data_IF_531553804864
#
_entry.id   IF_531553804864
#
_cell.length_a   1.000
_cell.length_b   1.000
_cell.length_c   1.000
_cell.angle_alpha   90.00
_cell.angle_beta   90.00
_cell.angle_gamma   90.00
#
_symmetry.space_group_name_H-M   'P 1'
#
loop_
_entity.id
_entity.type
_entity.pdbx_description
1 polymer ?
#
# COMPACT_ATOMS: atom_id res chain seq x y z
N UNK A 1 58.57 30.91 15.32
CA UNK A 1 59.19 29.27 15.99
C UNK A 1 58.40 28.51 16.49
N UNK A 2 57.35 28.07 15.73
CA UNK A 2 56.09 27.37 16.10
C UNK A 2 56.70 25.98 16.01
N UNK A 3 56.35 25.24 17.29
CA UNK A 3 56.61 23.69 17.48
C UNK A 3 55.59 23.30 17.62
N UNK A 4 54.50 22.23 17.45
CA UNK A 4 53.22 21.31 17.65
C UNK A 4 53.32 21.11 18.44
N UNK A 5 52.14 20.71 19.40
CA UNK A 5 51.63 19.73 20.31
C UNK A 5 51.52 18.78 19.10
N UNK A 6 51.28 17.55 18.99
CA UNK A 6 51.07 16.41 18.28
C UNK A 6 49.77 15.48 19.35
N UNK A 7 48.57 16.05 18.83
CA UNK A 7 48.03 14.69 19.57
C UNK A 7 47.35 13.75 18.72
N UNK A 8 48.12 12.58 18.91
CA UNK A 8 47.08 11.41 18.01
C UNK A 8 45.72 11.06 18.44
N UNK A 9 44.62 10.98 17.56
CA UNK A 9 43.40 11.07 17.62
C UNK A 9 43.57 9.52 17.35
N UNK A 10 43.35 8.57 18.05
CA UNK A 10 43.18 7.02 17.89
C UNK A 10 41.46 6.92 17.14
N UNK A 11 41.55 6.44 15.95
CA UNK A 11 40.18 6.35 15.28
C UNK A 11 39.82 4.91 15.78
N UNK A 12 39.14 4.55 16.76
CA UNK A 12 38.49 3.49 17.12
C UNK A 12 37.41 3.50 15.86
N UNK A 13 38.07 2.06 15.00
CA UNK A 13 37.23 1.88 14.16
C UNK A 13 36.30 0.53 14.67
N UNK A 14 34.98 1.48 15.34
CA UNK A 14 33.89 -0.02 15.66
C UNK A 14 33.77 -0.61 14.35
N UNK A 15 34.04 -1.80 14.36
CA UNK A 15 33.59 -2.81 13.73
C UNK A 15 31.95 -2.79 14.29
N UNK A 16 31.35 -2.36 12.87
CA UNK A 16 29.61 -2.80 12.90
C UNK A 16 29.99 -4.49 12.58
N UNK A 17 29.24 -5.23 13.82
CA UNK A 17 29.39 -6.86 13.44
C UNK A 17 27.91 -7.00 12.42
N UNK A 18 28.53 -7.36 11.42
CA UNK A 18 27.02 -7.98 10.69
C UNK A 18 26.16 -8.22 11.49
N UNK A 19 24.77 -7.24 11.98
CA UNK A 19 23.96 -7.64 12.67
C UNK A 19 23.43 -8.73 12.00
N UNK A 20 22.44 -9.77 12.42
CA UNK A 20 21.62 -10.85 12.11
C UNK A 20 20.78 -10.07 10.99
N UNK A 21 20.28 -9.90 9.97
CA UNK A 21 19.22 -9.62 9.37
C UNK A 21 17.65 -10.03 9.81
N UNK A 22 16.74 -9.50 10.27
CA UNK A 22 15.72 -9.78 10.32
C UNK A 22 14.87 -10.32 9.39
N UNK A 23 14.28 -11.57 9.33
CA UNK A 23 13.24 -12.63 7.63
C UNK A 23 12.40 -12.06 8.23
N UNK A 24 11.55 -12.80 7.23
CA UNK A 24 9.93 -13.36 7.64
C UNK A 24 9.76 -14.13 8.35
N UNK A 25 10.22 -15.06 8.97
CA UNK A 25 9.95 -16.02 10.15
C UNK A 25 10.13 -15.28 11.51
N UNK A 26 10.88 -14.66 11.56
CA UNK A 26 11.07 -13.61 12.49
C UNK A 26 10.55 -12.53 12.53
N UNK A 27 9.57 -11.76 11.68
CA UNK A 27 8.57 -11.12 11.39
C UNK A 27 7.56 -11.68 12.23
N UNK A 28 6.97 -12.47 11.05
CA UNK A 28 5.64 -13.04 11.82
C UNK A 28 5.58 -14.12 13.13
N UNK A 29 7.04 -14.32 13.22
CA UNK A 29 7.18 -14.75 15.35
C UNK A 29 7.10 -13.42 16.17
N UNK A 30 7.49 -12.57 15.44
CA UNK A 30 7.25 -11.54 16.57
C UNK A 30 5.64 -11.11 16.90
N UNK A 31 4.76 -11.11 15.69
CA UNK A 31 3.44 -11.26 15.79
C UNK A 31 2.96 -12.48 16.38
N UNK A 32 2.84 -13.18 16.22
CA UNK A 32 2.71 -14.44 17.24
C UNK A 32 2.92 -14.48 18.38
N UNK A 33 4.44 -14.05 18.89
CA UNK A 33 4.29 -14.18 20.41
C UNK A 33 3.72 -13.05 21.32
N UNK A 34 2.89 -12.12 20.35
CA UNK A 34 1.65 -10.98 20.95
C UNK A 34 0.60 -11.15 20.53
N UNK A 35 0.42 -12.73 19.90
CA UNK A 35 -0.94 -12.99 19.53
C UNK A 35 -1.55 -14.71 20.45
N UNK A 36 0.17 -14.36 21.25
CA UNK A 36 -0.38 -15.97 22.27
C UNK A 36 -1.43 -16.23 23.30
N UNK A 37 -1.70 -14.84 23.17
CA UNK A 37 -2.86 -14.46 24.14
C UNK A 37 -4.79 -14.98 23.47
N UNK A 38 -4.52 -14.82 22.28
CA UNK A 38 -5.21 -14.36 21.18
C UNK A 38 -5.33 -13.09 20.10
N UNK A 39 -5.49 -13.19 18.28
CA UNK A 39 -5.22 -12.20 17.88
C UNK A 39 -6.44 -11.13 18.08
N UNK A 40 -6.36 -9.82 18.34
CA UNK A 40 -7.48 -8.98 18.11
C UNK A 40 -8.11 -8.68 19.28
N UNK A 41 -7.08 -8.68 20.96
CA UNK A 41 -7.50 -8.44 21.86
C UNK A 41 -7.80 -6.51 21.50
N UNK A 42 -7.75 -5.85 23.14
CA UNK A 42 -7.45 -4.71 23.14
C UNK A 42 -6.33 -3.98 22.05
N UNK A 43 -6.39 -3.60 21.30
CA UNK A 43 -5.57 -3.30 20.39
C UNK A 43 -4.16 -1.89 20.92
N UNK A 44 -4.38 -1.55 21.81
CA UNK A 44 -3.63 -0.55 22.64
C UNK A 44 -2.85 -1.84 23.32
N UNK A 45 -3.34 -2.79 24.05
CA UNK A 45 -2.42 -3.87 24.76
C UNK A 45 -1.63 -4.81 23.59
N UNK A 46 -2.23 -5.24 22.51
CA UNK A 46 -2.05 -5.57 21.48
C UNK A 46 -0.24 -4.59 21.17
N UNK A 47 -0.69 -3.42 20.59
CA UNK A 47 0.58 -2.43 20.34
C UNK A 47 1.65 -2.45 21.19
N UNK A 48 1.10 -2.31 22.75
CA UNK A 48 2.19 -2.69 23.67
C UNK A 48 3.15 -3.75 23.85
N UNK A 49 2.28 -4.70 23.61
CA UNK A 49 3.37 -6.01 23.31
C UNK A 49 3.97 -5.64 22.45
N UNK A 50 3.85 -5.70 21.05
CA UNK A 50 4.61 -6.05 19.79
C UNK A 50 5.57 -4.96 20.15
N UNK A 51 5.67 -3.44 20.87
CA UNK A 51 6.26 -1.97 20.94
C UNK A 51 7.45 -3.46 21.88
N UNK A 52 6.83 -3.77 23.19
CA UNK A 52 8.17 -4.47 23.86
C UNK A 52 8.59 -5.76 23.27
N UNK A 53 8.06 -6.41 22.44
CA UNK A 53 8.64 -7.42 21.72
C UNK A 53 9.77 -6.51 20.92
N UNK A 54 9.66 -5.69 19.90
CA UNK A 54 10.63 -5.01 18.84
C UNK A 54 11.96 -4.37 19.88
N UNK A 55 11.15 -3.73 21.00
CA UNK A 55 12.66 -3.11 21.86
C UNK A 55 13.74 -4.29 21.93
N UNK A 56 13.57 -5.88 21.72
CA UNK A 56 14.35 -6.75 22.08
C UNK A 56 15.68 -6.61 21.26
N UNK A 57 15.17 -6.28 19.83
CA UNK A 57 15.87 -6.49 18.59
C UNK A 57 16.57 -5.03 18.46
N UNK A 58 17.75 -4.96 17.72
CA UNK A 58 18.81 -3.58 17.30
C UNK A 58 17.94 -2.78 16.62
N UNK A 59 18.40 -1.35 16.44
CA UNK A 59 17.94 -0.72 15.80
C UNK A 59 17.37 -0.71 13.68
N UNK A 60 18.99 -1.40 13.61
CA UNK A 60 19.02 -2.14 12.15
C UNK A 60 17.78 -2.99 11.94
N UNK A 61 17.51 -4.16 12.97
CA UNK A 61 16.25 -5.33 12.66
C UNK A 61 14.79 -4.84 12.85
N UNK A 62 14.73 -3.09 13.55
CA UNK A 62 13.77 -2.76 13.69
C UNK A 62 13.53 -2.12 12.41
N UNK A 63 14.24 -1.89 11.56
CA UNK A 63 14.25 -1.02 9.96
C UNK A 63 13.88 -1.98 8.99
N UNK A 64 14.67 -2.97 9.37
CA UNK A 64 14.12 -4.32 8.46
C UNK A 64 12.73 -4.65 8.86
N UNK A 65 12.48 -4.84 9.80
CA UNK A 65 11.07 -5.29 10.23
C UNK A 65 10.21 -4.65 9.61
N UNK A 66 9.99 -3.12 9.86
CA UNK A 66 9.44 -1.94 9.41
C UNK A 66 9.03 -1.91 7.44
N UNK A 67 10.56 -2.43 7.29
CA UNK A 67 9.88 -2.68 5.44
C UNK A 67 9.86 -4.05 4.84
N UNK A 68 9.76 -4.93 5.77
CA UNK A 68 8.42 -5.98 5.90
C UNK A 68 7.09 -6.21 5.91
N UNK A 69 7.12 -4.66 7.14
CA UNK A 69 5.75 -4.75 6.91
C UNK A 69 5.24 -4.15 6.14
N UNK A 70 6.14 -2.69 5.53
CA UNK A 70 5.32 -2.40 4.09
C UNK A 70 5.19 -3.04 3.07
N UNK A 71 6.10 -4.24 2.88
CA UNK A 71 5.79 -4.91 1.97
C UNK A 71 4.81 -5.63 1.82
N UNK A 72 4.29 -6.30 3.57
CA UNK A 72 2.86 -6.87 3.13
C UNK A 72 1.91 -6.45 2.94
N UNK A 73 2.12 -4.72 3.63
CA UNK A 73 0.73 -3.55 3.69
C UNK A 73 0.64 -3.26 2.08
N UNK A 74 1.80 -3.55 1.26
CA UNK A 74 1.69 -3.22 -0.17
C UNK A 74 1.03 -4.38 -0.70
N UNK A 75 1.21 -5.48 -0.71
CA UNK A 75 0.80 -6.99 -0.94
C UNK A 75 -0.91 -6.58 -0.73
N UNK A 76 -1.30 -6.21 0.25
CA UNK A 76 -2.51 -6.48 0.71
C UNK A 76 -3.15 -5.18 -0.17
N UNK A 77 -2.49 -4.57 -0.77
CA UNK A 77 -3.81 -3.18 -1.46
C UNK A 77 -4.00 -4.04 -2.83
N UNK A 78 -4.58 -4.61 -2.44
CA UNK A 78 -5.72 -5.22 -3.93
C UNK A 78 -7.00 -4.94 -4.01
N UNK A 79 -6.68 -4.81 -5.20
CA UNK A 79 -8.70 -4.30 -5.46
C UNK A 79 -10.08 -5.69 -5.22
N UNK A 80 -9.75 -6.40 -5.18
CA UNK A 80 -10.36 -8.21 -4.57
C UNK A 80 -10.21 -7.33 -2.63
N UNK A 81 -9.95 -7.47 -1.53
CA UNK A 81 -9.54 -6.87 -0.71
C UNK A 81 -10.27 -5.52 -0.39
N UNK A 82 -9.96 -4.53 -1.40
CA UNK A 82 -10.84 -3.32 -1.33
C UNK A 82 -12.46 -3.75 -1.54
N UNK A 83 -12.54 -3.86 -2.02
CA UNK A 83 -14.17 -4.53 -2.91
C UNK A 83 -14.59 -5.47 -1.42
N UNK A 84 -14.16 -6.42 -1.07
CA UNK A 84 -14.37 -7.47 0.06
C UNK A 84 -14.33 -6.50 1.21
N UNK A 85 -13.73 -5.50 2.04
CA UNK A 85 -13.93 -4.77 2.81
C UNK A 85 -15.05 -4.15 2.62
N UNK A 86 -15.27 -3.42 1.88
CA UNK A 86 -16.53 -2.63 1.17
C UNK A 86 -17.63 -3.46 1.27
N UNK A 87 -17.58 -4.33 0.93
CA UNK A 87 -18.84 -5.42 0.96
C UNK A 87 -19.13 -5.75 2.21
N UNK A 88 -18.17 -5.94 3.13
CA UNK A 88 -18.23 -6.38 5.08
C UNK A 88 -18.58 -5.00 5.76
N UNK A 89 -18.51 -4.02 4.87
CA UNK A 89 -18.79 -2.76 5.64
C UNK A 89 -18.23 -2.30 6.36
N UNK A 90 -16.65 -2.78 6.07
CA UNK A 90 -14.99 -2.05 6.86
C UNK A 90 -15.10 0.06 6.31
N UNK A 91 -14.57 0.43 7.49
CA UNK A 91 -14.61 1.87 6.90
C UNK A 91 -13.36 2.08 5.93
N UNK A 92 -13.59 1.89 4.46
CA UNK A 92 -12.15 2.35 3.91
C UNK A 92 -12.10 3.50 3.32
N UNK A 93 -12.87 4.81 3.78
CA UNK A 93 -12.25 6.07 3.64
C UNK A 93 -11.23 6.55 4.62
N UNK A 94 -10.63 7.84 4.29
CA UNK A 94 -9.13 8.33 5.06
C UNK A 94 -8.23 7.10 4.96
N UNK A 95 -7.65 6.75 6.42
CA UNK A 95 -6.79 6.10 6.24
C UNK A 95 -7.73 4.74 6.75
N UNK A 96 -8.54 4.21 6.61
CA UNK A 96 -9.18 3.12 6.67
C UNK A 96 -9.02 1.95 6.35
N UNK A 97 -8.77 1.64 4.89
CA UNK A 97 -8.21 0.71 4.09
C UNK A 97 -6.56 0.52 4.68
N UNK A 98 -6.17 1.46 4.95
CA UNK A 98 -4.76 1.42 5.49
C UNK A 98 -4.79 0.21 6.56
N UNK A 99 -5.56 0.88 7.83
CA UNK A 99 -5.77 0.28 8.83
C UNK A 99 -6.15 -0.96 8.71
N UNK A 100 -7.12 -1.65 7.87
CA UNK A 100 -7.43 -3.03 7.48
C UNK A 100 -6.42 -3.44 7.15
N UNK A 101 -6.00 -3.15 6.64
CA UNK A 101 -4.11 -3.98 5.93
C UNK A 101 -3.52 -4.56 7.46
N UNK A 102 -3.28 -3.22 8.25
CA UNK A 102 -2.42 -3.49 9.29
C UNK A 102 -3.31 -4.41 10.02
N UNK A 103 -4.73 -4.63 10.01
CA UNK A 103 -5.49 -5.19 11.00
C UNK A 103 -4.97 -6.79 10.34
N UNK A 104 -4.97 -6.88 9.35
CA UNK A 104 -5.20 -8.37 8.46
C UNK A 104 -3.56 -8.87 9.07
N UNK A 105 -2.82 -7.93 9.31
CA UNK A 105 -1.14 -8.45 9.26
C UNK A 105 -1.05 -8.82 10.96
N UNK A 106 -1.61 -7.94 11.47
CA UNK A 106 -1.98 -7.84 12.98
C UNK A 106 -2.33 -9.22 13.88
N UNK A 107 -3.37 -10.01 12.81
CA UNK A 107 -4.31 -11.42 13.42
C UNK A 107 -3.12 -12.62 12.82
N UNK A 108 -1.98 -12.14 12.60
CA UNK A 108 -0.73 -13.34 12.38
C UNK A 108 -1.08 -13.56 10.85
N UNK A 109 -0.10 -14.36 10.31
CA UNK A 109 0.26 -14.94 9.14
C UNK A 109 -0.73 -16.31 8.71
N UNK A 110 -1.55 -16.68 9.29
CA UNK A 110 -2.18 -17.72 8.82
C UNK A 110 -3.56 -16.49 8.77
N UNK A 111 -4.07 -15.87 9.45
CA UNK A 111 -5.42 -14.86 8.98
C UNK A 111 -4.98 -13.97 7.45
N UNK A 112 -3.86 -13.49 7.73
CA UNK A 112 -3.47 -12.60 6.55
C UNK A 112 -3.44 -13.34 5.05
N UNK A 113 -2.58 -14.22 4.83
CA UNK A 113 -2.21 -15.50 4.31
C UNK A 113 -4.28 -16.28 3.23
N UNK A 114 -5.17 -16.31 4.70
CA UNK A 114 -6.41 -17.22 3.59
C UNK A 114 -7.00 -15.95 3.02
N UNK A 115 -7.26 -14.72 4.15
CA UNK A 115 -8.06 -13.64 3.13
C UNK A 115 -7.08 -13.17 1.80
N UNK A 116 -5.95 -13.08 2.51
CA UNK A 116 -5.38 -12.90 0.00
C UNK A 116 -5.77 -14.12 -0.47
N UNK A 117 -5.75 -15.16 -0.11
CA UNK A 117 -6.40 -16.15 -0.76
C UNK A 117 -7.66 -16.38 -1.15
N UNK A 118 -8.97 -16.19 -0.12
CA UNK A 118 -10.14 -16.03 -0.01
C UNK A 118 -10.57 -15.15 0.53
N UNK A 119 -10.53 -13.58 -0.02
CA UNK A 119 -11.40 -12.61 0.81
C UNK A 119 -13.09 -12.84 1.10
N UNK A 120 -14.08 -13.63 0.63
CA UNK A 120 -15.06 -14.01 0.91
C UNK A 120 -15.40 -14.37 2.23
N UNK A 121 -14.18 -14.99 2.68
CA UNK A 121 -14.13 -15.37 4.31
C UNK A 121 -14.06 -14.76 5.06
N UNK A 122 -13.57 -13.74 5.08
CA UNK A 122 -14.57 -12.13 6.18
C UNK A 122 -15.50 -12.29 6.67
N UNK A 123 -16.64 -13.19 5.58
CA UNK A 123 -17.67 -13.40 5.99
C UNK A 123 -17.97 -13.61 7.70
N UNK A 124 -17.04 -15.14 7.74
CA UNK A 124 -16.60 -15.49 9.26
C UNK A 124 -16.11 -15.42 9.89
N UNK A 125 -15.26 -13.85 10.15
CA UNK A 125 -14.85 -13.67 11.00
C UNK A 125 -15.78 -12.48 12.30
N UNK A 126 -15.89 -12.86 13.47
CA UNK A 126 -16.51 -11.91 14.31
C UNK A 126 -16.35 -10.51 14.27
N UNK A 127 -16.82 -9.70 14.43
CA UNK A 127 -17.22 -8.14 14.35
C UNK A 127 -17.85 -7.87 13.54
N UNK A 128 -17.57 -6.48 13.29
CA UNK A 128 -18.27 -5.33 12.43
C UNK A 128 -17.81 -3.51 12.22
N UNK A 129 -17.65 -2.99 11.52
CA UNK A 129 -17.12 -2.33 11.01
C UNK A 129 -15.88 -2.10 11.50
N UNK A 130 -15.24 -0.78 12.83
CA UNK A 130 -13.96 -0.06 13.06
C UNK A 130 -13.18 -1.56 13.79
N UNK A 131 -13.69 -2.71 14.18
CA UNK A 131 -13.11 -4.06 14.45
C UNK A 131 -12.34 -4.31 13.75
N UNK A 132 -12.22 -3.87 12.64
CA UNK A 132 -11.63 -4.72 11.19
C UNK A 132 -10.24 -3.31 11.38
N UNK A 133 -10.07 -2.51 11.94
CA UNK A 133 -9.25 -1.56 11.68
C UNK A 133 -7.75 -1.47 12.95
N UNK A 134 -6.29 -1.10 12.43
CA UNK A 134 -5.74 -1.32 13.30
C UNK A 134 -4.60 0.17 12.84
N UNK A 135 -4.99 1.33 13.79
CA UNK A 135 -3.72 2.06 13.68
C UNK A 135 -2.61 1.79 14.41
N UNK A 136 -2.57 1.16 15.43
CA UNK A 136 -1.51 1.18 16.16
C UNK A 136 -0.37 0.38 15.69
N UNK A 137 -0.35 -0.86 14.77
CA UNK A 137 0.66 -1.33 14.31
C UNK A 137 1.45 -0.92 13.69
N UNK A 138 1.80 -0.16 12.65
CA UNK A 138 2.49 0.94 12.07
C UNK A 138 3.61 1.99 13.10
N UNK A 139 2.79 2.73 14.80
CA UNK A 139 3.53 3.13 15.49
C UNK A 139 4.24 2.64 16.26
N UNK A 140 3.95 0.75 16.55
CA UNK A 140 4.86 0.03 17.59
C UNK A 140 6.37 -0.48 16.84
N UNK A 141 6.63 -0.15 16.15
CA UNK A 141 7.54 -0.34 15.19
C UNK A 141 8.46 1.49 15.58
N UNK A 142 8.07 2.11 15.34
CA UNK A 142 8.55 3.84 15.69
C UNK A 142 8.66 4.03 17.08
N UNK A 143 8.12 3.55 17.88
CA UNK A 143 7.90 3.62 19.32
C UNK A 143 9.52 2.40 19.78
N UNK A 144 9.29 1.43 19.46
CA UNK A 144 10.40 0.63 19.79
C UNK A 144 11.92 0.92 19.07
N UNK A 145 11.30 1.85 18.18
CA UNK A 145 12.77 2.24 17.22
C UNK A 145 13.26 3.84 18.43
N UNK A 146 12.27 4.53 18.78
CA UNK A 146 12.88 5.73 19.64
C UNK A 146 13.26 5.45 20.95
N UNK A 147 12.76 4.18 21.52
CA UNK A 147 13.68 3.35 22.63
C UNK A 147 14.92 3.33 22.60
N UNK A 148 15.03 2.48 21.67
CA UNK A 148 16.25 2.02 21.30
C UNK A 148 17.42 3.08 21.07
N UNK A 149 16.97 4.21 20.18
CA UNK A 149 17.69 5.34 19.81
C UNK A 149 17.98 6.33 21.40
N UNK A 150 17.07 6.28 22.12
CA UNK A 150 17.66 7.01 23.07
C UNK A 150 18.32 6.04 23.96
N UNK A 151 18.18 5.06 24.49
CA UNK A 151 19.05 4.10 25.33
C UNK A 151 20.52 4.10 24.66
N UNK A 152 20.76 4.02 23.24
CA UNK A 152 22.12 3.87 22.35
C UNK A 152 22.64 5.19 21.95
N UNK A 153 21.66 5.97 21.88
CA UNK A 153 22.30 7.04 21.06
C UNK A 153 21.36 7.95 21.51
N UNK A 154 21.52 8.89 23.11
CA UNK A 154 20.01 9.71 23.32
C UNK A 154 20.93 11.36 22.55
N UNK A 155 22.01 11.75 22.15
CA UNK A 155 22.25 12.84 21.43
C UNK A 155 21.95 13.06 20.58
N UNK A 156 21.65 12.06 19.51
CA UNK A 156 21.26 11.69 17.99
C UNK A 156 19.87 12.45 17.88
N UNK A 157 19.50 13.57 16.69
CA UNK A 157 18.10 14.21 16.41
C UNK A 157 17.36 13.36 15.08
N UNK A 158 17.45 11.84 15.23
CA UNK A 158 17.01 11.09 14.25
C UNK A 158 15.40 10.45 14.42
N UNK A 159 14.72 10.19 13.21
CA UNK A 159 13.74 9.07 13.46
C UNK A 159 13.64 7.93 12.82
N UNK A 160 12.64 7.14 12.97
CA UNK A 160 12.60 5.89 12.14
C UNK A 160 12.40 6.03 10.79
N UNK A 161 11.72 7.15 10.44
CA UNK A 161 11.50 7.50 8.95
C UNK A 161 12.64 8.22 8.47
N UNK A 162 13.62 8.64 8.89
CA UNK A 162 14.66 9.58 8.71
C UNK A 162 15.78 8.56 8.17
N UNK A 163 15.84 7.56 9.15
CA UNK A 163 16.52 6.50 8.99
C UNK A 163 16.31 5.36 7.71
N UNK A 164 14.87 5.22 7.54
CA UNK A 164 14.82 4.24 6.84
C UNK A 164 14.87 5.21 5.00
N UNK A 165 14.68 6.46 5.34
CA UNK A 165 14.95 7.20 4.14
C UNK A 165 16.22 7.01 2.60
N UNK A 166 15.60 6.30 1.81
CA UNK A 166 16.71 5.41 1.00
C UNK A 166 17.20 3.97 1.09
N UNK A 167 16.36 3.33 2.29
CA UNK A 167 16.94 1.97 2.10
C UNK A 167 15.86 0.70 1.90
N UNK A 168 15.80 -0.04 1.30
CA UNK A 168 14.98 -1.03 0.59
C UNK A 168 14.97 -2.76 1.27
N UNK A 169 14.28 -3.01 1.00
CA UNK A 169 14.04 -4.55 1.55
C UNK A 169 15.23 -5.09 0.62
N UNK A 170 16.03 -5.90 0.96
CA UNK A 170 16.94 -6.79 0.41
C UNK A 170 16.21 -7.84 -0.53
N UNK A 171 16.71 -8.00 -1.93
CA UNK A 171 16.17 -8.75 -2.64
C UNK A 171 15.64 -10.37 -2.33
N UNK A 172 16.32 -10.94 -1.57
CA UNK A 172 16.63 -12.46 -1.15
C UNK A 172 14.89 -12.34 0.30
N UNK A 173 15.33 -11.55 0.69
CA UNK A 173 13.78 -11.30 1.51
C UNK A 173 12.51 -10.94 0.67
N UNK A 174 12.98 -10.09 -0.56
CA UNK A 174 11.91 -9.53 -1.02
C UNK A 174 11.05 -10.71 -1.81
N UNK A 175 11.90 -11.61 -2.89
CA UNK A 175 11.33 -12.73 -3.06
C UNK A 175 10.81 -13.67 -2.42
N UNK A 176 11.38 -14.12 -1.26
CA UNK A 176 10.77 -15.20 0.12
C UNK A 176 9.46 -14.40 0.11
N UNK A 177 9.31 -13.46 0.44
CA UNK A 177 7.88 -12.88 0.71
C UNK A 177 7.12 -13.18 -0.51
N UNK A 178 7.43 -12.39 -1.59
CA UNK A 178 6.68 -12.97 -2.74
C UNK A 178 6.16 -14.02 -2.89
N UNK A 179 7.09 -15.32 -2.82
CA UNK A 179 6.77 -16.67 -3.60
C UNK A 179 5.82 -16.91 -2.57
N UNK A 180 5.69 -16.73 -1.14
CA UNK A 180 4.50 -17.17 -0.57
C UNK A 180 3.01 -16.62 -0.57
N UNK A 181 3.46 -15.29 -0.98
CA UNK A 181 1.76 -14.91 -1.07
C UNK A 181 0.77 -15.58 -2.13
N UNK A 182 -0.38 -15.30 -1.96
CA UNK A 182 -1.38 -16.79 -2.75
C UNK A 182 -1.10 -16.12 -4.01
N UNK A 183 -1.04 -17.10 -5.24
CA UNK A 183 -0.90 -16.04 -6.36
C UNK A 183 -2.33 -15.74 -7.16
N UNK A 184 -3.51 -16.18 -6.01
CA UNK A 184 -4.61 -15.48 -6.95
C UNK A 184 -4.48 -13.79 -7.38
N UNK A 185 -5.10 -14.12 -9.23
CA UNK A 185 -5.07 -12.59 -9.72
C UNK A 185 -5.64 -11.74 -8.82
N UNK A 186 -5.12 -10.50 -8.86
CA UNK A 186 -6.23 -9.35 -8.14
C UNK A 186 -7.83 -9.34 -9.68
N UNK A 187 -9.11 -8.51 -8.44
CA UNK A 187 -9.66 -8.21 -9.88
C UNK A 187 -9.61 -7.30 -10.44
N UNK A 188 -10.10 -7.01 -11.43
CA UNK A 188 -10.05 -5.62 -12.45
C UNK A 188 -10.33 -4.71 -11.33
N UNK A 189 -9.43 -3.00 -11.80
CA UNK A 189 -10.05 -1.93 -10.82
C UNK A 189 -11.18 -1.27 -11.15
N UNK A 190 -12.18 -1.74 -12.49
CA UNK A 190 -13.21 -1.01 -12.33
C UNK A 190 -14.55 -1.49 -12.09
N UNK A 191 -14.61 -2.12 -10.98
CA UNK A 191 -15.59 -2.94 -10.12
C UNK A 191 -16.32 -1.82 -9.60
N UNK A 192 -17.83 -1.98 -9.47
CA UNK A 192 -18.73 -1.36 -8.71
C UNK A 192 -19.42 -2.04 -7.94
N UNK A 193 -20.35 -1.32 -6.76
CA UNK A 193 -21.00 -1.79 -6.15
C UNK A 193 -21.88 -3.02 -6.36
N UNK A 194 -22.03 -2.97 -7.87
CA UNK A 194 -23.27 -4.04 -7.93
C UNK A 194 -22.71 -5.47 -8.57
N UNK A 195 -21.05 -5.53 -8.55
CA UNK A 195 -20.53 -6.56 -8.53
C UNK A 195 -20.33 -7.39 -7.18
N UNK A 196 -20.22 -6.73 -6.60
CA UNK A 196 -20.13 -7.22 -4.76
C UNK A 196 -20.64 -8.29 -4.40
N UNK A 197 -22.17 -8.60 -4.73
CA UNK A 197 -22.98 -9.89 -4.71
C UNK A 197 -22.01 -11.40 -5.33
N UNK A 198 -21.99 -11.01 -6.43
CA UNK A 198 -21.01 -12.23 -7.20
C UNK A 198 -19.86 -12.32 -7.29
N UNK A 199 -19.01 -11.13 -6.48
CA UNK A 199 -18.04 -11.53 -5.92
C UNK A 199 -17.65 -11.99 -4.92
N UNK A 200 -18.77 -11.78 -3.90
CA UNK A 200 -18.37 -11.83 -2.55
C UNK A 200 -19.42 -12.41 -1.93
N UNK A 201 -20.22 -13.61 -2.09
CA UNK A 201 -21.25 -14.32 -1.99
C UNK A 201 -21.75 -14.49 -0.72
N UNK A 202 -20.59 -14.60 0.20
CA UNK A 202 -20.77 -15.01 1.65
C UNK A 202 -20.76 -13.76 2.44
N UNK A 203 -20.07 -12.80 2.37
CA UNK A 203 -20.09 -11.41 2.95
C UNK A 203 -21.40 -11.05 2.59
N UNK A 204 -21.96 -10.99 1.55
CA UNK A 204 -23.37 -10.18 1.35
C UNK A 204 -24.74 -11.34 1.53
N UNK A 205 -24.40 -12.41 2.02
CA UNK A 205 -25.46 -13.41 2.61
C UNK A 205 -25.51 -12.75 3.40
N UNK A 206 -24.96 -12.53 4.26
CA UNK A 206 -25.16 -11.84 6.13
C UNK A 206 -26.09 -10.74 6.28
N UNK A 207 -27.40 -9.86 5.02
CA UNK A 207 -28.23 -9.40 5.22
C UNK A 207 -27.94 -7.61 5.48
N UNK A 208 -26.67 -7.47 5.21
CA UNK A 208 -26.12 -6.26 5.46
C UNK A 208 -26.51 -5.41 4.77
N UNK A 209 -27.24 -3.97 4.57
CA UNK A 209 -27.11 -3.35 3.09
C UNK A 209 -25.67 -2.78 2.97
N UNK A 210 -25.96 -3.05 2.15
CA UNK A 210 -24.97 -2.82 0.88
C UNK A 210 -24.35 -1.53 0.55
N UNK A 211 -22.93 -1.07 0.60
CA UNK A 211 -22.74 0.66 0.44
C UNK A 211 -23.23 0.88 -1.08
N UNK A 212 -23.89 2.25 -1.34
CA UNK A 212 -24.38 2.36 -2.55
C UNK A 212 -23.16 3.13 -2.81
N UNK A 213 -23.44 3.30 -4.79
CA UNK A 213 -22.78 3.51 -5.77
C UNK A 213 -21.66 4.87 -5.12
N UNK A 214 -21.97 5.61 -4.93
CA UNK A 214 -21.44 7.05 -4.56
C UNK A 214 -20.40 6.71 -3.55
N UNK A 215 -20.96 5.81 -2.07
CA UNK A 215 -19.75 5.72 -1.25
C UNK A 215 -18.72 4.72 -1.80
N UNK A 216 -19.27 3.50 -2.70
CA UNK A 216 -18.19 2.94 -3.19
C UNK A 216 -17.06 3.98 -3.98
N UNK A 217 -18.00 4.69 -4.78
CA UNK A 217 -16.78 6.12 -5.91
C UNK A 217 -15.66 6.64 -4.86
N UNK A 218 -16.43 7.24 -3.73
CA UNK A 218 -15.71 7.69 -2.78
C UNK A 218 -14.50 7.15 -2.16
N UNK A 219 -14.57 5.47 -2.08
CA UNK A 219 -13.76 5.14 -1.15
C UNK A 219 -12.35 4.54 -2.14
N UNK A 220 -13.14 4.67 -3.83
CA UNK A 220 -11.51 4.00 -4.93
C UNK A 220 -11.11 5.34 -4.84
N UNK A 221 -11.80 6.89 -5.15
CA UNK A 221 -11.09 8.18 -5.19
C UNK A 221 -9.75 8.28 -4.36
N UNK A 222 -10.02 7.54 -3.05
CA UNK A 222 -9.39 7.76 -1.76
C UNK A 222 -8.60 7.10 -2.06
N UNK A 223 -8.72 5.64 -2.03
CA UNK A 223 -7.27 4.59 -2.49
C UNK A 223 -6.57 4.91 -3.69
N UNK A 224 -7.21 5.38 -4.65
CA UNK A 224 -6.43 6.19 -5.88
C UNK A 224 -4.96 7.12 -5.15
N UNK A 225 -6.14 7.95 -4.78
CA UNK A 225 -5.37 9.50 -4.11
C UNK A 225 -4.33 8.89 -3.03
N UNK A 226 -4.34 7.83 -2.06
CA UNK A 226 -3.49 7.28 -1.32
C UNK A 226 -2.05 6.81 -1.93
N UNK A 227 -2.83 5.94 -3.16
CA UNK A 227 -1.78 5.07 -3.91
C UNK A 227 -0.38 5.42 -4.00
N UNK A 228 0.69 5.25 -3.79
CA UNK A 228 1.80 5.18 -4.29
C UNK A 228 2.05 5.15 -6.03
N UNK A 229 1.18 4.16 -6.21
CA UNK A 229 1.79 3.50 -7.74
C UNK A 229 0.45 4.46 -8.74
N UNK A 230 0.57 6.28 -8.35
CA UNK A 230 -0.47 6.87 -8.93
C UNK A 230 0.22 7.53 -10.57
N UNK A 231 -0.78 7.22 -11.21
CA UNK A 231 -0.45 7.50 -12.77
C UNK A 231 -1.20 8.62 -13.32
N UNK A 232 -0.76 9.79 -14.03
CA UNK A 232 -0.88 10.91 -14.24
C UNK A 232 -1.07 10.75 -15.77
N UNK A 233 -2.48 10.37 -16.67
CA UNK A 233 -2.65 10.09 -18.10
C UNK A 233 -2.81 11.19 -18.77
N UNK A 234 -2.30 12.13 -19.76
CA UNK A 234 -2.89 13.34 -20.51
C UNK A 234 -3.25 12.26 -21.67
N UNK A 235 -4.40 12.36 -22.39
CA UNK A 235 -4.91 12.37 -23.68
C UNK A 235 -4.97 13.29 -24.89
N UNK A 236 -4.57 13.41 -25.53
CA UNK A 236 -4.53 14.51 -26.60
C UNK A 236 -5.14 13.76 -27.70
N UNK A 237 -6.31 14.08 -28.31
CA UNK A 237 -7.50 13.50 -29.13
C UNK A 237 -8.07 14.25 -29.94
N UNK A 238 -8.17 14.59 -30.92
CA UNK A 238 -8.73 15.68 -31.81
C UNK A 238 -8.92 16.95 -31.97
N UNK A 239 -7.44 17.40 -31.27
CA UNK A 239 -7.21 18.82 -31.08
C UNK A 239 -7.63 19.28 -29.29
N UNK A 240 -8.39 18.28 -28.55
CA UNK A 240 -8.38 18.30 -27.26
C UNK A 240 -7.58 17.41 -26.32
N UNK A 241 -6.82 18.03 -25.20
CA UNK A 241 -6.16 17.46 -24.41
C UNK A 241 -7.29 17.24 -22.69
N UNK A 242 -7.43 16.23 -22.84
CA UNK A 242 -7.60 15.60 -21.11
C UNK A 242 -6.76 15.29 -20.33
N UNK A 243 -7.27 15.19 -18.76
CA UNK A 243 -6.56 14.56 -18.19
C UNK A 243 -7.25 13.77 -16.83
N UNK A 244 -6.70 12.70 -16.38
CA UNK A 244 -7.25 11.48 -15.79
C UNK A 244 -6.01 11.41 -14.88
N UNK A 245 -6.21 10.41 -13.42
CA UNK A 245 -5.64 9.71 -12.90
C UNK A 245 -5.96 8.39 -12.77
N UNK A 246 -4.89 7.18 -12.74
CA UNK A 246 -5.25 5.41 -12.47
C UNK A 246 -4.42 5.26 -12.18
N UNK A 247 -4.39 3.65 -11.19
CA UNK A 247 -3.54 3.06 -10.64
C UNK A 247 -2.09 2.60 -12.16
N UNK A 248 -0.96 2.37 -11.72
CA UNK A 248 0.06 2.83 -12.18
C UNK A 248 0.32 0.98 -12.55
N UNK A 249 -0.75 0.51 -12.20
CA UNK A 249 -0.08 -1.27 -12.94
C UNK A 249 -0.31 -1.36 -13.97
N UNK A 250 1.00 -2.69 -14.65
CA UNK A 250 1.18 -2.84 -16.16
C UNK A 250 -0.18 -2.95 -17.06
N UNK A 251 -1.18 -3.81 -16.26
CA UNK A 251 -2.63 -4.16 -16.66
C UNK A 251 -3.18 -2.90 -16.74
N UNK A 252 -3.41 -2.09 -15.78
CA UNK A 252 -4.10 -0.77 -16.00
C UNK A 252 -3.45 0.05 -17.09
N UNK A 253 -2.11 0.37 -17.41
CA UNK A 253 -1.65 0.96 -18.27
C UNK A 253 -2.03 0.65 -19.71
N UNK A 254 -1.96 -0.85 -19.52
CA UNK A 254 -2.33 -1.97 -21.16
C UNK A 254 -3.56 -1.64 -21.20
N UNK A 255 -4.45 -1.35 -20.46
CA UNK A 255 -5.95 -1.41 -21.12
C UNK A 255 -6.31 -0.06 -20.87
N UNK A 256 -5.61 0.80 -20.69
CA UNK A 256 -6.03 2.00 -20.56
C UNK A 256 -5.49 2.58 -22.34
N UNK A 257 -4.05 2.22 -22.59
CA UNK A 257 -3.89 2.58 -24.09
C UNK A 257 -4.55 2.07 -24.97
N UNK A 258 -5.38 0.43 -24.84
CA UNK A 258 -6.18 -0.27 -25.68
C UNK A 258 -7.30 0.80 -25.82
N UNK A 259 -8.33 1.22 -24.71
CA UNK A 259 -9.16 2.34 -24.59
C UNK A 259 -8.90 3.35 -25.03
N UNK A 260 -7.93 3.62 -25.38
CA UNK A 260 -7.34 4.82 -26.15
C UNK A 260 -6.89 5.03 -26.98
N UNK A 261 -7.00 3.68 -28.47
CA UNK A 261 -6.20 3.34 -29.51
C UNK A 261 -6.71 4.59 -30.73
N UNK A 262 -7.37 5.75 -30.23
CA UNK A 262 -7.95 6.62 -31.59
C UNK A 262 -7.29 7.85 -30.85
N UNK A 263 -6.50 7.84 -29.76
CA UNK A 263 -5.43 8.78 -29.38
C UNK A 263 -4.48 9.17 -30.19
N UNK A 264 -4.49 10.52 -30.78
CA UNK A 264 -3.28 11.30 -30.99
C UNK A 264 -1.99 10.81 -30.68
N UNK A 265 -1.99 11.31 -28.99
CA UNK A 265 -0.98 10.64 -28.18
C UNK A 265 -1.75 10.70 -27.05
N UNK A 266 -0.86 9.71 -26.31
CA UNK A 266 -1.31 9.40 -24.77
C UNK A 266 0.25 9.72 -24.19
N UNK A 267 0.29 10.09 -23.00
CA UNK A 267 1.26 10.63 -22.17
C UNK A 267 0.98 10.26 -20.57
N UNK A 268 2.13 9.24 -20.08
CA UNK A 268 1.56 9.01 -18.67
C UNK A 268 2.92 9.09 -18.18
N UNK A 269 2.59 10.24 -16.78
CA UNK A 269 3.60 10.15 -15.89
C UNK A 269 3.87 10.12 -14.15
N UNK A 270 4.15 9.98 -13.42
CA UNK A 270 4.02 9.96 -11.80
C UNK A 270 3.79 11.26 -11.59
N UNK A 271 4.05 11.51 -10.30
CA UNK A 271 3.41 13.03 -9.44
C UNK A 271 4.31 13.88 -9.16
N UNK A 272 5.48 13.33 -10.24
CA UNK A 272 6.31 14.68 -10.05
C UNK A 272 6.78 14.94 -11.63
N UNK A 273 5.63 14.33 -12.15
CA UNK A 273 5.55 14.97 -13.73
C UNK A 273 6.42 14.59 -14.69
N UNK A 274 7.26 13.52 -14.01
CA UNK A 274 8.33 12.54 -14.78
C UNK A 274 7.90 11.48 -15.54
N UNK A 275 8.63 11.48 -16.85
CA UNK A 275 7.88 10.24 -17.67
C UNK A 275 8.11 9.06 -17.50
N UNK A 276 6.49 8.35 -17.38
CA UNK A 276 6.35 6.81 -17.01
C UNK A 276 6.09 5.64 -18.51
N UNK A 277 5.68 6.47 -19.52
CA UNK A 277 5.08 6.02 -20.83
C UNK A 277 4.64 7.10 -21.27
N UNK A 278 4.96 6.77 -23.31
CA UNK A 278 4.05 7.80 -24.03
C UNK A 278 3.79 7.26 -25.19
N UNK A 279 2.55 7.14 -25.62
CA UNK A 279 2.42 6.16 -26.81
C UNK A 279 1.06 7.10 -27.94
N UNK A 280 1.08 6.39 -29.36
CA UNK A 280 0.22 7.25 -30.18
C UNK A 280 -0.67 5.79 -30.71
N UNK A 281 -1.94 6.17 -29.61
CA UNK A 281 -3.08 5.21 -29.63
C UNK A 281 -2.72 4.33 -28.97
N UNK A 282 -2.22 2.94 -29.12
CA UNK A 282 -2.36 1.27 -28.90
C UNK A 282 -0.82 1.57 -28.99
N UNK A 283 0.09 2.02 -29.60
CA UNK A 283 1.40 1.83 -29.68
C UNK A 283 2.65 2.52 -28.78
N UNK A 284 3.36 1.98 -28.03
CA UNK A 284 4.24 2.16 -27.17
C UNK A 284 5.29 2.98 -27.86
N UNK A 285 5.45 4.07 -27.54
CA UNK A 285 6.51 4.99 -28.36
C UNK A 285 7.77 5.16 -27.67
N UNK A 286 7.57 5.32 -25.91
CA UNK A 286 8.72 6.21 -25.17
C UNK A 286 8.53 5.24 -24.00
N UNK A 287 8.81 4.32 -23.50
CA UNK A 287 9.25 4.22 -21.72
C UNK A 287 10.59 3.99 -21.58
N UNK A 288 11.02 5.02 -20.20
CA UNK A 288 12.50 4.81 -19.87
C UNK A 288 12.60 3.35 -18.92
N UNK A 289 11.55 2.65 -18.32
CA UNK A 289 11.86 1.63 -17.52
C UNK A 289 11.04 0.64 -18.81
N UNK A 290 12.49 -0.41 -18.49
CA UNK A 290 12.48 -1.32 -19.41
C UNK A 290 11.80 -2.87 -18.73
N UNK A 291 11.62 -2.54 -17.57
CA UNK A 291 10.64 -4.33 -16.84
C UNK A 291 9.03 -3.74 -17.11
N UNK A 292 9.15 -2.01 -17.06
CA UNK A 292 7.49 -1.93 -17.04
C UNK A 292 6.96 -2.26 -18.54
N UNK A 293 8.28 -1.96 -19.31
CA UNK A 293 7.73 -1.93 -20.71
C UNK A 293 7.24 -3.06 -20.96
N UNK A 294 8.13 -4.42 -20.93
CA UNK A 294 8.29 -5.62 -21.18
C UNK A 294 6.32 -5.91 -20.47
N UNK A 295 6.18 -5.38 -19.09
CA UNK A 295 5.36 -6.35 -18.66
C UNK A 295 3.84 -4.99 -18.97
N UNK A 296 3.94 -3.86 -19.71
CA UNK A 296 2.86 -3.56 -20.61
C UNK A 296 2.73 -3.97 -21.57
N UNK A 297 3.93 -4.15 -22.16
CA UNK A 297 3.47 -5.31 -23.82
C UNK A 297 2.98 -6.15 -23.41
N UNK A 298 3.17 -7.46 -22.70
CA UNK A 298 2.29 -8.54 -22.32
C UNK A 298 1.04 -8.44 -21.60
N UNK A 299 0.72 -7.55 -21.23
CA UNK A 299 -0.80 -7.13 -21.03
C UNK A 299 -1.44 -6.89 -22.02
N UNK A 300 -0.66 -5.76 -22.74
CA UNK A 300 -1.26 -5.33 -23.99
C UNK A 300 -1.73 -6.02 -25.29
N UNK A 301 -0.46 -6.73 -25.86
CA UNK A 301 -0.86 -7.94 -27.13
C UNK A 301 -2.04 -8.60 -27.09
N UNK A 302 -2.30 -9.45 -26.30
CA UNK A 302 -3.69 -10.01 -26.23
C UNK A 302 -5.01 -9.01 -26.67
N UNK A 303 -4.78 -8.35 -25.75
CA UNK A 303 -6.14 -6.52 -26.18
C UNK A 303 -5.78 -6.37 -27.83
N UNK A 304 -4.65 -5.88 -28.08
CA UNK A 304 -4.71 -5.78 -29.70
C UNK A 304 -5.18 -6.47 -30.42
N UNK A 305 -4.87 -7.77 -30.20
CA UNK A 305 -4.81 -9.26 -31.07
C UNK A 305 -6.86 -9.09 -31.01
N UNK A 306 -7.29 -8.71 -30.04
CA UNK A 306 -8.96 -8.99 -30.57
C UNK A 306 -9.43 -10.30 -28.84
N UNK A 307 -7.47 -11.22 -28.91
CA UNK A 307 -7.65 -11.61 -27.54
C UNK A 307 -8.70 -11.77 -26.87
N UNK A 308 -8.84 -10.75 -25.75
CA UNK A 308 -9.37 -10.54 -24.99
C UNK A 308 -9.70 -9.09 -25.06
N UNK A 309 -11.05 -9.13 -24.36
CA UNK A 309 -11.12 -7.31 -24.30
C UNK A 309 -10.23 -6.70 -23.01
N UNK A 310 -10.46 -5.00 -23.67
CA UNK A 310 -9.48 -4.46 -22.60
C UNK A 310 -10.79 -4.40 -20.61
N UNK A 311 -10.08 -4.46 -19.93
CA UNK A 311 -10.89 -4.49 -18.61
C UNK A 311 -10.76 -3.06 -18.51
N UNK A 312 -12.39 -2.91 -17.48
CA UNK A 312 -12.53 -1.71 -17.41
C UNK A 312 -11.58 -0.90 -16.19
N UNK A 313 -11.55 -0.19 -16.36
CA UNK A 313 -10.42 0.88 -15.43
C UNK A 313 -11.09 2.12 -14.72
N UNK A 314 -10.88 1.78 -13.10
CA UNK A 314 -11.13 3.14 -13.27
C UNK A 314 -10.30 4.66 -12.91
N UNK A 315 -10.86 5.21 -14.23
CA UNK A 315 -9.92 6.37 -14.32
C UNK A 315 -10.11 7.66 -14.02
N UNK A 316 -10.93 8.47 -12.91
CA UNK A 316 -11.36 9.62 -12.68
C UNK A 316 -10.49 10.82 -13.44
N UNK A 317 -11.20 11.91 -13.92
CA UNK A 317 -10.93 13.06 -14.67
C UNK A 317 -9.94 13.74 -13.27
N UNK A 318 -9.23 14.24 -13.49
CA UNK A 318 -8.30 15.11 -12.84
C UNK A 318 -9.03 16.62 -12.08
N UNK A 319 -9.91 16.59 -13.00
CA UNK A 319 -11.00 18.11 -12.03
C UNK A 319 -12.22 17.08 -11.15
N UNK A 320 -12.46 15.89 -11.69
CA UNK A 320 -13.08 15.06 -10.48
C UNK A 320 -12.30 14.82 -8.98
N UNK A 321 -11.21 14.36 -9.54
CA UNK A 321 -10.30 14.40 -8.19
C UNK A 321 -9.68 15.99 -7.47
N UNK A 322 -9.91 16.64 -8.06
CA UNK A 322 -9.79 18.24 -7.31
C UNK A 322 -11.24 18.58 -6.11
N UNK A 323 -12.25 18.22 -6.87
CA UNK A 323 -13.72 18.59 -6.66
C UNK A 323 -13.74 17.85 -4.96
N UNK A 324 -13.04 16.53 -5.02
CA UNK A 324 -13.31 14.94 -4.14
C UNK A 324 -12.47 15.99 -3.05
N UNK A 325 -11.19 16.25 -3.30
CA UNK A 325 -10.11 16.82 -2.37
C UNK A 325 -10.62 17.89 -1.23
N UNK A 326 -11.16 19.08 -2.52
CA UNK A 326 -11.65 20.42 -1.75
C UNK A 326 -12.82 19.80 -0.99
N UNK A 327 -13.79 18.76 -1.16
CA UNK A 327 -15.23 18.48 -0.04
C UNK A 327 -14.66 17.42 1.70
N UNK A 328 -13.24 16.98 0.71
CA UNK A 328 -12.82 16.09 2.46
C UNK A 328 -11.96 17.58 3.21
N UNK A 329 -11.40 18.33 2.25
CA UNK A 329 -10.75 19.73 3.29
C UNK A 329 -11.76 20.32 3.97
N UNK A 330 -12.71 20.63 3.66
CA UNK A 330 -14.07 21.39 4.09
C UNK A 330 -15.08 20.35 5.25
N UNK A 331 -14.45 19.31 5.15
CA UNK A 331 -15.14 18.29 6.29
C UNK A 331 -14.08 18.31 7.49
N UNK A 332 -12.87 18.66 6.96
CA UNK A 332 -11.82 18.85 7.96
C UNK A 332 -11.88 19.95 8.75
N UNK A 333 -12.46 21.34 8.34
CA UNK A 333 -12.52 22.38 9.01
C UNK A 333 -14.12 21.93 10.32
N UNK A 334 -14.56 21.76 9.54
CA UNK A 334 -15.89 21.51 10.47
C UNK A 334 -15.35 20.54 11.69
N UNK A 335 -14.98 19.71 11.71
CA UNK A 335 -14.76 19.22 12.71
C UNK A 335 -13.86 19.98 14.09
N UNK A 336 -12.42 20.55 13.29
CA UNK A 336 -11.79 21.65 14.44
C UNK A 336 -12.51 22.98 14.52
N UNK A 337 -13.69 22.98 14.61
CA UNK A 337 -14.72 24.24 14.69
C UNK A 337 -15.57 23.69 16.57
N UNK A 338 -15.88 22.12 16.30
CA UNK A 338 -16.62 21.80 16.83
C UNK A 338 -15.99 20.89 18.63
N UNK A 339 -14.70 21.18 18.36
CA UNK A 339 -13.70 20.68 20.04
C UNK A 339 -12.78 21.83 20.36
N UNK A 340 -13.65 23.05 20.04
CA UNK A 340 -12.82 24.19 21.16
C UNK A 340 -14.00 24.62 22.20
#
# INVERSE_FOLDING_TARGET
MEIRTRATKTVIKRHFGEGLKLDRNMFWGIIDSVNAGGPYSDQETQRCRLTAALEKHTMEEILDWQLILEEYMQAACRQDLLAAATARGIPCLGDGFSQFRAWLIAGGEEVYRNILREPDCLAGLPGGGDTFQFKGLPLAAYHAYEVQLFRNCPEELRDLYSDLRGRTLDAGILEDIRSELPRRRDIADGWGERDLPTLFPRICAGGRTLPGRELVRRIKLNELFQSRDQVHAFVDQAGRRTSCLLHGTPENIAGFLAGHALADRVTLTDTSYELILSASGSVIDQCPDKALLDEVTRALLPIQRGETAPAPIFSPAMAEMALWLQSEQGQGQGRMVQMM
#
